data_IF_689184637358
#
_entry.id   IF_689184637358
#
_cell.length_a   1.000
_cell.length_b   1.000
_cell.length_c   1.000
_cell.angle_alpha   90.00
_cell.angle_beta   90.00
_cell.angle_gamma   90.00
#
_symmetry.space_group_name_H-M   'P 1'
#
loop_
_entity.id
_entity.type
_entity.pdbx_description
1 polymer ?
#
# COMPACT_ATOMS: atom_id res chain seq x y z
N UNK A 1 -26.29 -19.64 -9.52
CA UNK A 1 -25.54 -19.94 -9.46
C UNK A 1 -24.08 -18.55 -9.35
N UNK A 2 -24.44 -18.16 -10.92
CA UNK A 2 -23.84 -17.03 -11.49
C UNK A 2 -23.80 -15.45 -10.44
N UNK A 3 -24.72 -14.67 -9.70
CA UNK A 3 -24.59 -14.09 -9.02
C UNK A 3 -23.62 -14.02 -7.87
N UNK A 4 -23.43 -15.54 -7.00
CA UNK A 4 -22.56 -15.95 -6.34
C UNK A 4 -20.92 -16.09 -6.74
N UNK A 5 -21.18 -16.50 -7.73
CA UNK A 5 -19.34 -16.47 -8.58
C UNK A 5 -18.99 -15.04 -8.76
N UNK A 6 -19.82 -14.17 -9.45
CA UNK A 6 -19.93 -12.22 -9.12
C UNK A 6 -19.38 -12.29 -7.90
N UNK A 7 -19.94 -12.50 -6.99
CA UNK A 7 -19.70 -11.78 -5.33
C UNK A 7 -18.13 -12.55 -5.15
N UNK A 8 -17.76 -13.96 -5.22
CA UNK A 8 -17.14 -13.97 -5.08
C UNK A 8 -15.42 -13.65 -6.00
N UNK A 9 -15.66 -13.49 -7.17
CA UNK A 9 -14.90 -12.75 -7.89
C UNK A 9 -14.57 -11.25 -7.84
N UNK A 10 -15.54 -10.52 -7.42
CA UNK A 10 -15.40 -9.45 -6.93
C UNK A 10 -14.29 -9.12 -5.72
N UNK A 11 -14.97 -9.96 -4.46
CA UNK A 11 -14.20 -10.25 -3.16
C UNK A 11 -12.81 -10.59 -3.20
N UNK A 12 -12.68 -11.87 -3.98
CA UNK A 12 -10.78 -12.14 -4.43
C UNK A 12 -10.49 -11.14 -5.32
N UNK A 13 -10.81 -10.26 -6.06
CA UNK A 13 -10.18 -9.30 -7.25
C UNK A 13 -9.84 -8.03 -5.69
N UNK A 14 -10.87 -7.62 -4.72
CA UNK A 14 -10.31 -6.65 -3.69
C UNK A 14 -10.03 -7.10 -2.53
N UNK A 15 -9.35 -8.33 -2.35
CA UNK A 15 -8.33 -9.16 -1.30
C UNK A 15 -6.84 -8.99 -2.34
N UNK A 16 -7.01 -9.26 -3.46
CA UNK A 16 -5.60 -8.90 -4.15
C UNK A 16 -5.46 -7.16 -4.21
N UNK A 17 -5.97 -6.61 -4.58
CA UNK A 17 -5.40 -4.71 -4.06
C UNK A 17 -5.21 -4.77 -2.46
N UNK A 18 -6.08 -5.32 -1.00
CA UNK A 18 -5.95 -4.88 -0.09
C UNK A 18 -4.85 -5.70 0.48
N UNK A 19 -4.52 -6.71 0.76
CA UNK A 19 -3.56 -7.58 0.88
C UNK A 19 -1.96 -7.72 0.47
N UNK A 20 -1.90 -7.82 -0.85
CA UNK A 20 -0.74 -7.22 -1.25
C UNK A 20 -0.07 -5.84 -0.86
N UNK A 21 -1.46 -4.85 -1.07
CA UNK A 21 -1.04 -3.76 -0.21
C UNK A 21 -0.34 -3.45 1.03
N UNK A 22 -1.09 -4.53 1.97
CA UNK A 22 -0.67 -4.22 3.69
C UNK A 22 0.70 -4.98 3.21
N UNK A 23 1.05 -6.20 2.70
CA UNK A 23 2.29 -6.82 2.61
C UNK A 23 3.29 -5.93 1.96
N UNK A 24 2.81 -5.03 1.10
CA UNK A 24 4.20 -4.08 0.61
C UNK A 24 4.59 -2.79 1.92
N UNK A 25 3.43 -2.86 2.21
CA UNK A 25 3.90 -1.87 3.67
C UNK A 25 4.66 -2.69 4.53
N UNK A 26 4.07 -3.59 5.28
CA UNK A 26 4.48 -4.30 6.13
C UNK A 26 6.12 -4.57 5.90
N UNK A 27 6.39 -5.04 5.13
CA UNK A 27 8.06 -5.25 4.33
C UNK A 27 8.77 -4.10 4.25
N UNK A 28 8.14 -3.07 4.00
CA UNK A 28 8.80 -1.78 4.14
C UNK A 28 8.72 -1.06 5.29
N UNK A 29 8.14 -1.43 6.24
CA UNK A 29 8.18 -1.39 7.57
C UNK A 29 9.37 -1.98 8.26
N UNK A 30 9.77 -3.31 7.94
CA UNK A 30 10.57 -4.06 8.62
C UNK A 30 11.65 -3.75 8.05
N UNK A 31 11.99 -3.54 6.44
CA UNK A 31 13.03 -3.08 6.23
C UNK A 31 13.73 -1.22 6.81
N UNK A 32 12.85 -0.53 6.57
CA UNK A 32 12.86 1.01 7.04
C UNK A 32 13.29 0.89 8.55
N UNK A 33 13.10 -0.05 9.36
CA UNK A 33 13.82 0.22 11.11
C UNK A 33 14.82 -0.20 10.86
N UNK A 34 15.66 -0.91 9.77
CA UNK A 34 17.25 -1.38 9.47
C UNK A 34 18.07 -0.26 9.10
N UNK A 35 16.93 0.90 8.15
CA UNK A 35 17.77 1.47 7.46
C UNK A 35 17.64 2.87 8.14
N UNK A 36 16.62 3.37 8.84
CA UNK A 36 16.64 4.81 9.96
C UNK A 36 17.76 4.52 10.41
N UNK A 37 17.88 3.20 11.36
CA UNK A 37 19.28 3.28 11.66
C UNK A 37 20.50 3.69 11.56
N UNK A 38 20.37 3.17 10.03
CA UNK A 38 21.50 3.93 8.99
C UNK A 38 21.73 5.55 8.64
N UNK A 39 20.47 5.93 8.87
CA UNK A 39 20.50 7.25 7.97
C UNK A 39 20.03 8.50 8.95
N UNK A 40 19.94 8.24 10.12
CA UNK A 40 19.79 9.28 11.73
C UNK A 40 21.53 10.22 11.57
N UNK A 41 22.43 10.00 10.92
CA UNK A 41 23.89 10.61 10.87
C UNK A 41 24.05 11.24 10.01
N UNK A 42 23.32 11.70 9.36
CA UNK A 42 23.18 12.57 8.08
C UNK A 42 22.29 13.27 7.36
N UNK A 43 22.30 15.00 7.79
CA UNK A 43 21.57 15.88 7.33
C UNK A 43 20.12 16.44 6.63
N UNK A 44 19.99 17.57 6.80
CA UNK A 44 18.42 17.69 6.02
C UNK A 44 18.22 18.13 4.59
N UNK A 45 17.39 16.53 4.67
CA UNK A 45 16.41 16.01 3.10
C UNK A 45 15.27 16.79 3.31
N UNK A 46 15.01 17.53 2.36
CA UNK A 46 14.09 18.59 2.21
C UNK A 46 12.93 17.39 1.87
N UNK A 47 11.65 17.24 2.64
CA UNK A 47 10.79 16.32 2.59
C UNK A 47 9.54 16.99 1.38
N UNK A 48 9.67 16.05 0.26
CA UNK A 48 9.08 16.40 -0.88
C UNK A 48 6.92 16.64 -0.58
N UNK A 49 6.67 17.82 -1.20
CA UNK A 49 5.44 18.09 -0.48
C UNK A 49 4.49 17.22 -1.02
N UNK A 50 3.26 16.80 -0.05
CA UNK A 50 2.31 16.22 -0.37
C UNK A 50 1.39 16.52 -1.68
N UNK A 51 1.72 17.80 -1.72
CA UNK A 51 1.09 18.21 -2.88
C UNK A 51 1.04 17.66 -4.12
N UNK A 52 2.21 16.89 -4.51
CA UNK A 52 2.77 15.97 -5.73
C UNK A 52 2.18 14.79 -5.75
N UNK A 53 1.06 14.72 -4.78
CA UNK A 53 -0.10 13.33 -5.00
C UNK A 53 -1.02 13.97 -6.09
N UNK A 54 -1.25 14.76 -6.18
CA UNK A 54 -1.67 14.96 -8.27
C UNK A 54 -1.66 14.50 -9.06
N UNK A 55 0.20 14.32 -8.88
CA UNK A 55 0.57 13.49 -10.14
C UNK A 55 1.55 12.47 -9.39
N UNK A 56 0.79 11.25 -9.51
CA UNK A 56 1.40 9.85 -8.24
C UNK A 56 2.62 9.55 -9.08
N UNK A 57 2.77 9.12 -10.40
CA UNK A 57 3.68 9.39 -11.14
C UNK A 57 5.32 9.81 -10.77
N UNK A 58 4.50 11.40 -10.80
CA UNK A 58 6.03 12.42 -10.77
C UNK A 58 6.57 12.24 -8.83
N UNK A 59 5.44 12.17 -8.00
CA UNK A 59 5.88 12.28 -6.29
C UNK A 59 6.99 10.88 -6.31
N UNK A 60 6.69 9.54 -6.79
CA UNK A 60 6.90 8.76 -7.06
C UNK A 60 8.43 8.37 -7.60
N UNK A 61 8.63 9.27 -8.32
CA UNK A 61 10.44 9.65 -8.97
C UNK A 61 10.99 10.34 -8.51
N UNK A 62 9.98 11.36 -7.95
CA UNK A 62 11.04 12.61 -6.84
C UNK A 62 11.19 11.68 -5.31
N UNK A 63 10.76 11.09 -5.03
CA UNK A 63 10.84 10.17 -3.75
C UNK A 63 12.11 9.21 -3.89
N UNK A 64 11.82 8.30 -5.18
CA UNK A 64 12.95 7.96 -5.51
C UNK A 64 14.28 8.71 -5.73
N UNK A 65 14.23 9.45 -6.45
CA UNK A 65 15.67 10.55 -6.43
C UNK A 65 15.82 10.87 -5.23
N UNK A 66 14.72 11.14 -4.08
CA UNK A 66 15.25 12.02 -3.21
C UNK A 66 15.98 10.42 -1.89
N UNK A 67 15.54 9.24 -2.28
CA UNK A 67 16.18 8.01 -1.39
C UNK A 67 17.69 7.68 -2.22
N UNK A 68 18.06 8.10 -3.79
CA UNK A 68 19.17 8.00 -3.71
C UNK A 68 20.56 8.83 -3.85
N UNK A 69 19.43 10.26 -3.40
CA UNK A 69 20.38 10.76 -2.97
C UNK A 69 21.02 11.05 -1.70
N UNK A 70 20.16 10.55 -0.70
CA UNK A 70 20.33 9.88 0.46
C UNK A 70 21.51 8.76 0.63
N UNK A 71 21.18 7.65 -0.15
CA UNK A 71 21.92 7.09 -0.23
C UNK A 71 23.51 7.08 -0.62
N UNK A 72 23.27 8.30 -1.53
CA UNK A 72 24.90 8.49 -2.10
C UNK A 72 25.49 9.38 -1.20
N UNK A 73 24.55 9.61 -0.18
CA UNK A 73 25.90 10.47 0.70
C UNK A 73 25.74 9.46 2.34
N UNK A 74 25.38 8.92 2.01
CA UNK A 74 25.07 8.07 3.72
C UNK A 74 26.34 6.53 3.34
N UNK A 75 27.48 7.11 2.73
CA UNK A 75 28.37 6.22 2.89
C UNK A 75 28.39 4.75 2.77
N UNK A 76 26.86 4.11 2.37
CA UNK A 76 26.73 2.71 2.53
C UNK A 76 27.65 2.03 2.08
N UNK A 77 27.94 0.42 2.63
CA UNK A 77 28.77 -0.72 1.72
C UNK A 77 27.53 -0.98 0.76
N UNK A 78 28.77 -2.04 -0.24
CA UNK A 78 27.87 -2.97 -1.10
C UNK A 78 26.65 -3.66 -1.09
N UNK A 79 27.20 -4.14 0.77
CA UNK A 79 25.74 -5.16 1.27
C UNK A 79 25.09 -4.19 1.69
N UNK A 80 24.90 -2.92 2.65
CA UNK A 80 23.37 -2.03 2.66
C UNK A 80 22.94 -1.79 1.19
N UNK A 81 23.48 -1.09 -0.18
CA UNK A 81 23.17 -0.80 -1.12
C UNK A 81 22.42 -2.10 -1.71
N UNK A 82 22.98 -3.27 -1.68
CA UNK A 82 21.91 -4.30 -1.79
C UNK A 82 20.84 -4.77 -1.61
N UNK A 83 21.22 -4.67 -0.73
CA UNK A 83 19.48 -4.88 0.64
C UNK A 83 18.63 -3.57 0.60
N UNK A 84 18.80 -2.24 -0.24
CA UNK A 84 17.84 -1.40 -0.57
C UNK A 84 17.51 -1.18 -1.75
N UNK A 85 18.17 -2.29 -2.54
CA UNK A 85 17.66 -2.96 -4.17
C UNK A 85 16.67 -3.30 -3.93
N UNK A 86 16.65 -4.57 -2.92
CA UNK A 86 15.88 -5.16 -2.87
C UNK A 86 14.83 -5.04 -2.09
N UNK A 87 14.93 -3.99 -1.21
CA UNK A 87 13.57 -2.92 -0.59
C UNK A 87 12.69 -2.57 -1.59
N UNK A 88 13.27 -1.86 -2.77
CA UNK A 88 12.72 -1.10 -3.60
C UNK A 88 12.08 -2.17 -4.90
N UNK A 89 13.04 -3.31 -4.89
CA UNK A 89 12.39 -4.49 -5.67
C UNK A 89 10.92 -5.17 -5.30
N UNK A 90 11.01 -5.23 -3.62
CA UNK A 90 9.68 -6.05 -3.20
C UNK A 90 8.39 -4.62 -2.94
N UNK A 91 8.65 -3.59 -2.71
CA UNK A 91 7.82 -2.54 -2.49
C UNK A 91 7.10 -2.55 -4.15
N UNK A 92 7.93 -2.40 -4.88
CA UNK A 92 7.55 -2.04 -6.47
C UNK A 92 6.53 -3.56 -6.76
N UNK A 93 7.03 -4.92 -6.43
CA UNK A 93 6.08 -6.27 -6.77
C UNK A 93 5.07 -6.19 -6.39
N UNK A 94 4.82 -5.91 -5.08
CA UNK A 94 3.62 -5.99 -4.27
C UNK A 94 2.94 -4.65 -4.94
N UNK A 95 3.60 -3.28 -4.82
CA UNK A 95 2.48 -2.34 -5.44
C UNK A 95 1.91 -3.10 -7.04
N UNK A 96 2.18 -3.90 -7.59
CA UNK A 96 2.32 -3.99 -9.10
C UNK A 96 0.90 -4.96 -8.91
N UNK A 97 1.20 -5.97 -8.09
CA UNK A 97 0.21 -6.67 -7.63
C UNK A 97 -1.13 -6.41 -6.80
N UNK A 98 -1.36 -5.57 -6.20
CA UNK A 98 -1.91 -4.79 -5.62
C UNK A 98 -2.71 -4.01 -6.83
N UNK A 99 -2.16 -3.06 -7.46
CA UNK A 99 -2.80 -2.71 -8.55
C UNK A 99 -3.46 -3.30 -10.02
N UNK A 100 -3.04 -4.56 -9.96
CA UNK A 100 -3.65 -5.70 -10.53
C UNK A 100 -5.34 -5.57 -9.85
N UNK A 101 -5.06 -6.27 -8.65
CA UNK A 101 -6.33 -6.72 -8.09
C UNK A 101 -7.11 -5.01 -7.29
N UNK A 102 -6.64 -3.92 -7.87
CA UNK A 102 -7.87 -2.38 -7.68
C UNK A 102 -8.48 -2.50 -9.27
N UNK A 103 -7.51 -2.92 -10.27
CA UNK A 103 -7.84 -2.42 -11.81
C UNK A 103 -9.77 -3.73 -12.33
N UNK A 104 -8.96 -5.21 -11.28
CA UNK A 104 -9.65 -6.17 -11.72
C UNK A 104 -11.05 -6.21 -10.62
N UNK A 105 -10.92 -5.42 -9.56
CA UNK A 105 -11.85 -5.27 -8.25
C UNK A 105 -13.28 -4.12 -9.02
N UNK A 106 -12.76 -3.01 -9.77
CA UNK A 106 -13.03 -2.08 -10.15
C UNK A 106 -14.11 -3.04 -11.52
N UNK A 107 -13.46 -3.44 -12.23
CA UNK A 107 -14.01 -4.54 -13.38
C UNK A 107 -14.84 -5.24 -12.58
N UNK A 108 -14.80 -6.22 -11.89
CA UNK A 108 -15.73 -7.04 -11.06
C UNK A 108 -16.98 -6.23 -10.29
N UNK A 109 -16.55 -5.36 -9.88
CA UNK A 109 -17.65 -4.80 -8.87
C UNK A 109 -18.92 -3.60 -10.19
N UNK A 110 -18.38 -3.59 -10.95
CA UNK A 110 -18.64 -3.12 -12.42
C UNK A 110 -19.76 -4.16 -12.87
N UNK A 111 -19.10 -5.39 -13.15
CA UNK A 111 -20.28 -6.59 -13.44
C UNK A 111 -21.28 -6.96 -12.57
N UNK A 112 -20.65 -6.89 -11.15
CA UNK A 112 -21.81 -7.53 -10.37
C UNK A 112 -22.90 -6.23 -10.00
N UNK A 113 -22.58 -4.35 -10.31
CA UNK A 113 -23.32 -3.47 -10.44
C UNK A 113 -24.52 -3.79 -11.06
N UNK A 114 -23.59 -4.06 -12.53
CA UNK A 114 -24.81 -4.17 -13.99
C UNK A 114 -25.83 -5.24 -13.66
N UNK A 115 -25.47 -6.34 -12.92
CA UNK A 115 -26.54 -7.47 -12.75
C UNK A 115 -27.23 -7.35 -11.60
N UNK A 116 -27.02 -6.58 -10.41
CA UNK A 116 -28.12 -6.42 -9.58
C UNK A 116 -28.87 -5.05 -9.52
N UNK A 117 -27.90 -3.96 -10.28
CA UNK A 117 -29.01 -2.88 -10.81
C UNK A 117 -28.47 -2.35 -11.85
N UNK A 118 -28.96 -2.80 -12.75
CA UNK A 118 -29.07 -2.18 -13.97
C UNK A 118 -29.89 -1.25 -14.41
N UNK A 119 -29.12 -0.18 -14.84
CA UNK A 119 -29.06 1.49 -14.59
C UNK A 119 -28.70 2.22 -13.46
N UNK A 120 -28.24 2.20 -13.00
CA UNK A 120 -27.11 3.12 -12.15
C UNK A 120 -26.61 3.29 -12.81
N UNK A 121 -26.25 4.93 -12.50
CA UNK A 121 -25.46 5.61 -13.18
C UNK A 121 -24.17 5.70 -12.75
N UNK A 122 -22.94 5.53 -13.44
CA UNK A 122 -21.70 6.04 -13.60
C UNK A 122 -21.30 6.63 -11.90
N UNK A 123 -21.99 7.46 -11.25
CA UNK A 123 -21.26 7.91 -10.27
C UNK A 123 -21.27 6.96 -9.16
N UNK A 124 -22.42 5.99 -8.98
CA UNK A 124 -22.71 5.46 -7.94
C UNK A 124 -21.87 4.18 -7.83
N UNK A 125 -21.20 3.75 -9.47
CA UNK A 125 -19.65 2.90 -9.18
C UNK A 125 -18.73 3.99 -8.35
N UNK A 126 -18.48 4.96 -9.13
CA UNK A 126 -17.26 6.06 -8.57
C UNK A 126 -17.49 5.86 -6.98
N UNK A 127 -18.38 5.86 -6.51
CA UNK A 127 -18.71 6.33 -4.80
C UNK A 127 -18.45 4.94 -4.03
N UNK A 128 -19.19 3.30 -4.69
CA UNK A 128 -18.88 2.22 -4.43
C UNK A 128 -17.16 2.19 -4.35
N UNK A 129 -16.48 1.92 -5.43
CA UNK A 129 -15.11 1.57 -5.44
C UNK A 129 -14.62 2.71 -4.50
N UNK A 130 -14.82 3.99 -4.89
CA UNK A 130 -14.02 4.73 -3.33
C UNK A 130 -13.95 4.72 -1.90
N UNK A 131 -15.52 3.92 -1.54
CA UNK A 131 -15.56 3.78 -0.47
C UNK A 131 -14.95 2.56 0.07
N UNK A 132 -14.57 1.22 -0.61
CA UNK A 132 -14.06 -0.19 -0.88
C UNK A 132 -12.51 0.12 -0.95
N UNK A 133 -11.88 1.28 -2.01
CA UNK A 133 -10.59 1.48 -1.45
C UNK A 133 -10.31 2.20 -0.29
N UNK A 134 -11.52 3.30 0.72
CA UNK A 134 -11.12 3.86 1.59
C UNK A 134 -11.27 2.67 2.72
N UNK A 135 -12.11 1.70 2.97
CA UNK A 135 -12.09 0.95 3.86
C UNK A 135 -10.48 -0.01 3.51
N UNK A 136 -10.24 -0.82 2.48
CA UNK A 136 -8.98 -0.96 2.47
C UNK A 136 -8.02 -0.33 2.92
N UNK A 137 -8.23 0.83 2.68
CA UNK A 137 -6.35 1.42 2.98
C UNK A 137 -6.65 2.00 4.32
N UNK A 138 -7.75 1.96 5.01
CA UNK A 138 -8.16 2.14 6.76
C UNK A 138 -7.99 0.54 7.34
N UNK A 139 -7.95 -0.59 6.75
CA UNK A 139 -7.50 -1.47 7.33
C UNK A 139 -6.05 -2.04 6.94
N UNK A 140 -5.84 -1.38 6.37
CA UNK A 140 -4.08 -1.36 5.97
C UNK A 140 -3.19 -0.71 7.20
N UNK A 141 -3.70 0.78 7.05
CA UNK A 141 -3.18 1.90 8.07
C UNK A 141 -3.31 1.66 9.44
N UNK A 142 -4.44 0.80 9.72
CA UNK A 142 -5.07 0.52 11.11
C UNK A 142 -3.71 -1.00 11.30
N UNK A 143 -3.59 -1.71 10.74
CA UNK A 143 -2.87 -2.79 11.13
C UNK A 143 -1.44 -2.74 11.27
N UNK A 144 -1.04 -1.74 10.26
CA UNK A 144 0.20 -1.23 10.80
C UNK A 144 0.64 -0.19 11.76
N UNK A 145 -0.13 0.41 12.54
CA UNK A 145 -0.55 1.46 13.66
C UNK A 145 0.33 0.66 14.55
N UNK A 146 0.56 1.29 15.13
CA UNK A 146 1.73 0.75 16.51
C UNK A 146 0.82 0.90 17.56
N UNK A 147 -0.45 1.52 17.72
CA UNK A 147 -1.51 1.28 18.43
C UNK A 147 -1.89 0.63 18.73
N UNK A 148 -2.38 -0.71 17.76
CA UNK A 148 -2.84 -1.92 17.42
C UNK A 148 -1.35 -3.17 18.24
N UNK A 149 -0.50 -2.43 17.93
CA UNK A 149 0.72 -3.09 18.38
C UNK A 149 0.63 -3.11 19.71
N UNK A 150 0.51 -2.08 19.84
CA UNK A 150 0.45 -2.20 21.74
C UNK A 150 -0.29 -2.46 22.41
N UNK A 151 -1.79 -2.40 21.57
CA UNK A 151 -3.15 -3.28 22.50
C UNK A 151 -2.86 -4.48 22.28
N UNK A 152 -2.60 -5.30 21.50
CA UNK A 152 -2.56 -6.17 21.22
C UNK A 152 -1.08 -7.33 22.17
N UNK A 153 0.36 -6.55 22.58
CA UNK A 153 1.28 -6.88 23.78
C UNK A 153 0.33 -6.75 24.75
N UNK A 154 -0.18 -5.09 25.03
CA UNK A 154 -0.97 -5.53 26.27
C UNK A 154 -1.87 -6.15 26.85
N UNK A 155 -2.77 -6.79 25.72
CA UNK A 155 -3.80 -7.69 25.79
C UNK A 155 -3.04 -9.43 26.71
N UNK A 156 -2.02 -9.59 25.88
CA UNK A 156 -1.28 -10.81 25.81
C UNK A 156 -0.51 -10.64 26.93
N UNK A 157 -0.08 -9.92 27.01
CA UNK A 157 0.90 -9.62 28.69
C UNK A 157 0.09 -9.33 30.16
N UNK A 158 -0.82 -8.38 29.93
CA UNK A 158 -2.03 -8.17 30.75
C UNK A 158 -2.92 -9.16 30.96
N UNK A 159 -3.25 -10.04 30.44
CA UNK A 159 -4.06 -10.72 30.49
C UNK A 159 -5.78 -10.23 30.94
N UNK A 160 -6.40 -9.66 30.03
CA UNK A 160 -7.57 -9.30 30.04
C UNK A 160 -8.36 -9.32 28.91
#
# INVERSE_FOLDING_TARGET
MDTLMLVLACLGNWLLFSFPLFQGCLEMKEQANTIEILIEENAEYKKISPWYWLLPFRKLSLEKKRALTIMRNASLNQHQMKQMLLFFDRATAWLFVSLAGLLGGIAATNTLLEKLFPHEPIWVLCIVIMIIIGISAFNVFYRLSKKREQRLITKIFMGK
#
